data_IF_005719081880
#
_entry.id   IF_005719081880
#
_cell.length_a   1.000
_cell.length_b   1.000
_cell.length_c   1.000
_cell.angle_alpha   90.00
_cell.angle_beta   90.00
_cell.angle_gamma   90.00
#
_symmetry.space_group_name_H-M   'P 1'
#
loop_
_entity.id
_entity.type
_entity.pdbx_description
1 polymer ?
#
# COMPACT_ATOMS: atom_id res chain seq x y z
N UNK A 1 -9.92 -11.30 10.01
CA UNK A 1 -9.47 -10.68 8.79
C UNK A 1 -9.53 -9.40 8.56
N UNK A 2 -8.92 -8.60 8.37
CA UNK A 2 -8.87 -7.13 7.95
C UNK A 2 -8.55 -6.95 6.72
N UNK A 3 -8.87 -5.88 5.89
CA UNK A 3 -8.40 -5.25 4.54
C UNK A 3 -8.39 -3.68 4.64
N UNK A 4 -6.98 -3.49 4.71
CA UNK A 4 -6.78 -1.77 4.70
C UNK A 4 -7.11 -1.32 3.16
N UNK A 5 -7.78 0.02 3.09
CA UNK A 5 -8.10 0.62 1.96
C UNK A 5 -7.23 1.82 1.82
N UNK A 6 -5.96 1.98 1.36
CA UNK A 6 -5.41 3.66 0.94
C UNK A 6 -5.98 3.82 -0.34
N UNK A 7 -6.56 5.19 -0.42
CA UNK A 7 -6.62 6.13 -1.75
C UNK A 7 -5.45 6.85 -1.76
N UNK A 8 -5.39 6.93 -3.06
CA UNK A 8 -3.99 8.43 -3.27
C UNK A 8 -4.71 9.17 -4.60
N UNK A 9 -4.65 10.25 -4.41
CA UNK A 9 -4.18 11.22 -5.97
C UNK A 9 -3.26 11.98 -5.36
N UNK A 10 -2.98 11.58 -6.89
CA UNK A 10 -1.11 11.35 -7.75
C UNK A 10 -1.14 12.92 -8.67
N UNK A 11 -0.16 13.09 -8.78
CA UNK A 11 0.47 14.29 -10.01
C UNK A 11 0.48 13.01 -10.86
N UNK A 12 -0.60 13.41 -12.27
CA UNK A 12 0.03 12.72 -13.41
C UNK A 12 1.42 12.39 -13.70
N UNK A 13 2.34 13.72 -13.62
CA UNK A 13 3.64 13.75 -14.26
C UNK A 13 4.78 12.92 -12.99
N UNK A 14 3.55 12.41 -12.43
CA UNK A 14 4.57 11.51 -11.01
C UNK A 14 4.35 10.14 -11.27
N UNK A 15 3.80 9.51 -12.26
CA UNK A 15 3.22 8.52 -12.35
C UNK A 15 4.19 7.22 -12.14
N UNK A 16 5.66 7.18 -12.65
CA UNK A 16 6.63 6.41 -12.49
C UNK A 16 7.23 6.06 -11.11
N UNK A 17 7.28 7.67 -10.34
CA UNK A 17 7.84 7.31 -8.96
C UNK A 17 6.86 6.92 -8.34
N UNK A 18 5.41 7.17 -8.56
CA UNK A 18 4.86 6.16 -7.64
C UNK A 18 4.70 4.84 -8.17
N UNK A 19 4.83 4.22 -8.96
CA UNK A 19 4.92 2.72 -9.35
C UNK A 19 6.36 2.46 -8.48
N UNK A 20 7.41 2.78 -8.37
CA UNK A 20 8.56 2.61 -7.88
C UNK A 20 8.38 2.38 -6.29
N UNK A 21 7.80 3.54 -5.77
CA UNK A 21 7.41 3.50 -4.59
C UNK A 21 6.80 2.17 -4.04
N UNK A 22 5.58 1.57 -5.02
CA UNK A 22 4.43 0.99 -4.83
C UNK A 22 5.43 -0.30 -5.07
N UNK A 23 6.17 -0.58 -5.98
CA UNK A 23 7.04 -1.77 -5.73
C UNK A 23 8.02 -1.71 -4.60
N UNK A 24 8.71 -0.69 -4.07
CA UNK A 24 9.09 -0.93 -2.49
C UNK A 24 8.28 -1.49 -1.79
N UNK A 25 7.05 -0.70 -1.43
CA UNK A 25 6.31 -1.19 0.09
C UNK A 25 5.77 -2.65 -0.44
N UNK A 26 5.19 -3.42 -1.41
CA UNK A 26 5.05 -4.66 -0.94
C UNK A 26 5.54 -5.55 -0.45
N UNK A 27 7.32 -5.88 -0.42
CA UNK A 27 7.61 -6.52 0.40
C UNK A 27 8.08 -6.23 1.69
N UNK A 28 7.70 -4.83 2.19
CA UNK A 28 7.87 -4.08 3.68
C UNK A 28 6.63 -4.40 4.16
N UNK A 29 5.16 -4.62 3.74
CA UNK A 29 3.62 -5.23 4.24
C UNK A 29 4.32 -6.51 4.66
N UNK A 30 5.05 -7.41 3.78
CA UNK A 30 4.98 -8.98 3.65
C UNK A 30 6.00 -9.06 5.00
N UNK A 31 6.98 -8.42 4.98
CA UNK A 31 7.90 -8.29 6.36
C UNK A 31 7.00 -8.55 7.29
N UNK A 32 6.19 -7.75 7.92
CA UNK A 32 5.40 -7.06 9.14
C UNK A 32 4.25 -8.19 9.13
N UNK A 33 3.94 -9.42 8.17
CA UNK A 33 3.15 -10.08 8.67
C UNK A 33 1.95 -9.86 7.61
N UNK A 34 1.79 -8.89 6.78
CA UNK A 34 0.69 -8.66 6.03
C UNK A 34 0.65 -9.01 4.63
N UNK A 35 -0.69 -9.06 4.10
CA UNK A 35 -0.66 -9.64 2.41
C UNK A 35 -0.85 -8.52 2.09
N UNK A 36 0.07 -8.25 1.22
CA UNK A 36 0.25 -7.25 0.21
C UNK A 36 -0.57 -7.87 -1.23
N UNK A 37 -2.16 -7.38 -1.54
CA UNK A 37 -2.83 -7.45 -2.44
C UNK A 37 -2.77 -6.76 -4.11
N UNK A 38 -1.63 -5.11 -4.16
CA UNK A 38 -1.48 -4.96 -5.11
C UNK A 38 -1.59 -3.54 -4.93
N UNK A 39 -1.14 -2.93 -5.51
CA UNK A 39 -1.10 -1.28 -6.64
C UNK A 39 -2.35 -1.29 -7.68
N UNK A 40 -2.92 -0.55 -7.79
CA UNK A 40 -4.05 -0.03 -9.02
C UNK A 40 -4.22 0.97 -9.26
N UNK A 41 -3.46 1.18 -10.00
CA UNK A 41 -3.91 2.46 -10.88
C UNK A 41 -4.69 2.28 -12.50
N UNK A 42 -6.08 2.67 -12.49
CA UNK A 42 -7.09 2.66 -13.57
C UNK A 42 -6.94 2.95 -15.05
N UNK A 43 -6.61 2.26 -15.98
CA UNK A 43 -6.22 3.10 -17.11
C UNK A 43 -7.33 3.74 -17.75
N UNK A 44 -8.70 3.19 -17.37
CA UNK A 44 -10.17 3.67 -18.11
C UNK A 44 -10.68 4.78 -17.07
N UNK A 45 -10.12 5.62 -15.77
CA UNK A 45 -11.02 6.53 -15.30
C UNK A 45 -9.37 7.36 -14.89
N UNK A 46 -10.40 7.96 -14.14
CA UNK A 46 -8.81 9.13 -13.66
C UNK A 46 -7.73 8.66 -13.40
N UNK A 47 -6.93 9.13 -14.28
CA UNK A 47 -4.77 8.09 -14.38
C UNK A 47 -4.58 8.98 -12.92
N UNK A 48 -5.17 10.05 -12.29
CA UNK A 48 -4.61 10.35 -10.92
C UNK A 48 -5.07 9.62 -9.68
N UNK A 49 -5.52 8.81 -9.70
CA UNK A 49 -6.20 8.15 -8.79
C UNK A 49 -5.35 6.49 -8.94
N UNK A 50 -4.79 6.29 -7.25
CA UNK A 50 -4.89 5.03 -7.25
C UNK A 50 -5.11 4.37 -6.38
N UNK A 51 -5.08 3.15 -5.80
CA UNK A 51 -5.42 2.31 -4.95
C UNK A 51 -4.32 1.49 -4.47
N UNK A 52 -4.38 1.37 -3.00
CA UNK A 52 -3.82 -0.08 -2.52
C UNK A 52 -4.34 -0.64 -1.50
N UNK A 53 -4.65 -2.22 -1.60
CA UNK A 53 -5.22 -2.92 -0.92
C UNK A 53 -3.77 -4.02 -0.11
N UNK A 54 -3.60 -4.06 1.03
CA UNK A 54 -3.58 -5.10 2.00
C UNK A 54 -4.09 -5.48 3.34
N UNK A 55 -4.27 -6.72 4.07
CA UNK A 55 -4.37 -7.29 4.91
C UNK A 55 -4.03 -8.00 5.97
N UNK A 56 -4.42 -8.12 7.01
CA UNK A 56 -3.81 -8.55 8.29
C UNK A 56 -4.97 -9.54 9.00
N UNK A 57 -4.38 -10.39 10.25
CA UNK A 57 -5.44 -11.94 10.55
C UNK A 57 -6.39 -10.52 11.13
N UNK A 58 -5.65 -10.05 12.03
CA UNK A 58 -6.79 -8.47 13.34
C UNK A 58 -6.23 -7.69 12.95
N UNK A 59 -7.17 -6.38 13.85
CA UNK A 59 -6.68 -5.07 14.33
C UNK A 59 -5.39 -4.99 14.78
N UNK A 60 -5.51 -5.80 15.70
CA UNK A 60 -4.08 -5.76 16.70
C UNK A 60 -2.25 -5.94 15.60
N UNK A 61 -2.73 -6.95 15.23
CA UNK A 61 -1.59 -6.93 13.72
C UNK A 61 -1.28 -5.92 13.06
N UNK A 62 -2.38 -5.05 12.69
CA UNK A 62 -2.13 -4.31 11.97
C UNK A 62 -1.80 -2.68 12.51
N UNK A 63 -1.88 -2.75 13.87
CA UNK A 63 -1.92 -1.84 14.96
C UNK A 63 -0.12 -1.86 15.06
N UNK A 64 0.39 -3.14 15.51
CA UNK A 64 1.27 -3.93 15.58
C UNK A 64 2.68 -3.58 14.49
N UNK A 65 1.98 -3.93 13.18
CA UNK A 65 2.57 -3.38 12.12
C UNK A 65 2.91 -1.82 11.65
N UNK A 66 2.06 -0.81 12.30
CA UNK A 66 1.92 0.74 11.90
C UNK A 66 3.07 1.01 13.26
N UNK A 67 3.53 0.34 14.20
CA UNK A 67 4.30 0.86 14.80
C UNK A 67 6.04 0.39 14.13
N UNK A 68 6.02 -1.14 14.10
CA UNK A 68 7.04 -1.56 13.71
C UNK A 68 7.85 -1.40 12.58
N UNK A 69 6.52 -0.91 11.42
CA UNK A 69 6.91 -0.21 10.34
C UNK A 69 8.08 0.91 9.96
N UNK A 70 7.33 2.01 11.44
CA UNK A 70 7.74 3.19 11.38
C UNK A 70 9.19 3.15 12.42
N UNK A 71 10.06 2.18 12.48
CA UNK A 71 11.14 2.25 13.26
C UNK A 71 11.88 1.12 12.05
N UNK A 72 11.49 0.70 11.08
CA UNK A 72 12.31 0.40 9.84
C UNK A 72 13.05 0.84 9.63
N UNK A 73 14.36 1.04 9.78
CA UNK A 73 15.66 1.49 8.79
C UNK A 73 15.62 1.13 6.98
#
# INVERSE_FOLDING_TARGET
>A
MITCYVGYELNPNKISEFEEYARMWIPLVRKFGGTHHGYYLPHERPNDLAVCLFSFASLGDYEAYRIKSAEDE
#
